data_IF_775895191855
#
_entry.id   IF_775895191855
#
_cell.length_a   1.000
_cell.length_b   1.000
_cell.length_c   1.000
_cell.angle_alpha   90.00
_cell.angle_beta   90.00
_cell.angle_gamma   90.00
#
_symmetry.space_group_name_H-M   'P 1'
#
loop_
_entity.id
_entity.type
_entity.pdbx_description
1 polymer ?
#
# COMPACT_ATOMS: atom_id res chain seq x y z
N UNK A 1 28.85 32.28 -64.63
CA UNK A 1 27.97 31.32 -65.41
C UNK A 1 27.82 30.18 -64.50
N UNK A 2 26.27 30.60 -64.58
CA UNK A 2 25.31 31.58 -65.10
C UNK A 2 23.63 31.39 -64.27
N UNK A 3 23.48 32.68 -63.88
CA UNK A 3 21.68 32.87 -63.53
C UNK A 3 21.19 31.98 -64.35
N UNK A 4 20.05 31.87 -63.56
CA UNK A 4 18.67 31.64 -64.67
C UNK A 4 18.51 30.39 -65.63
N UNK A 5 17.62 29.66 -65.49
CA UNK A 5 16.96 29.12 -66.36
C UNK A 5 17.00 27.46 -65.98
N UNK A 6 16.05 26.46 -65.43
CA UNK A 6 14.57 26.80 -65.82
C UNK A 6 14.46 25.43 -65.12
N UNK A 7 13.53 25.43 -63.85
CA UNK A 7 12.27 25.18 -63.77
C UNK A 7 12.61 24.80 -61.98
N UNK A 8 11.84 25.70 -61.39
CA UNK A 8 10.30 25.84 -61.28
C UNK A 8 9.30 24.80 -60.74
N UNK A 9 8.39 24.71 -60.06
CA UNK A 9 7.53 23.74 -59.27
C UNK A 9 8.84 22.35 -58.84
N UNK A 10 8.07 22.53 -57.34
CA UNK A 10 6.84 22.69 -56.75
C UNK A 10 7.39 22.89 -55.10
N UNK A 11 6.45 24.07 -54.86
CA UNK A 11 6.02 24.23 -53.30
C UNK A 11 7.35 24.21 -51.99
N UNK A 12 7.38 25.07 -51.49
CA UNK A 12 6.52 26.01 -50.22
C UNK A 12 5.74 25.27 -49.99
N UNK A 13 6.64 24.78 -48.98
CA UNK A 13 5.99 24.18 -47.19
C UNK A 13 6.24 23.70 -46.33
N UNK A 14 7.45 24.10 -45.78
CA UNK A 14 8.19 24.14 -44.81
C UNK A 14 6.47 23.96 -43.69
N UNK A 15 6.26 22.50 -43.33
CA UNK A 15 5.14 22.21 -42.62
C UNK A 15 5.80 21.94 -41.34
N UNK A 16 5.99 22.86 -40.56
CA UNK A 16 6.62 22.60 -38.94
C UNK A 16 4.79 21.57 -39.04
N UNK A 17 4.86 20.37 -38.46
CA UNK A 17 4.44 19.26 -38.29
C UNK A 17 4.87 19.93 -36.28
N UNK A 18 3.97 20.91 -35.87
CA UNK A 18 3.68 20.72 -34.83
C UNK A 18 3.01 19.94 -34.07
N UNK A 19 3.42 19.02 -33.35
CA UNK A 19 3.12 17.56 -33.01
C UNK A 19 2.11 18.11 -31.64
N UNK A 20 1.10 18.21 -32.36
CA UNK A 20 0.12 18.63 -30.91
C UNK A 20 -0.15 16.94 -30.44
N UNK A 21 0.24 16.44 -30.17
CA UNK A 21 0.01 15.09 -29.13
C UNK A 21 -1.49 15.45 -28.47
N UNK A 22 -2.16 15.43 -29.06
CA UNK A 22 -3.79 15.07 -28.51
C UNK A 22 -4.06 14.23 -27.87
N UNK A 23 -3.34 14.27 -26.19
CA UNK A 23 -3.83 13.11 -25.78
C UNK A 23 -5.44 13.29 -26.16
N UNK A 24 -5.83 12.45 -26.39
CA UNK A 24 -7.26 11.92 -26.32
C UNK A 24 -7.72 11.42 -24.72
N UNK A 25 -7.81 12.84 -24.02
CA UNK A 25 -8.28 12.81 -22.99
C UNK A 25 -9.86 12.02 -22.69
N UNK A 26 -9.65 10.96 -22.58
CA UNK A 26 -11.28 10.19 -22.34
C UNK A 26 -12.33 11.34 -20.99
N UNK A 27 -12.66 12.68 -22.06
CA UNK A 27 -13.60 13.25 -21.18
C UNK A 27 -14.22 12.58 -20.29
N UNK A 28 -14.49 13.06 -18.87
CA UNK A 28 -15.20 12.93 -18.43
C UNK A 28 -16.21 12.96 -18.41
N UNK A 29 -17.42 12.46 -18.68
CA UNK A 29 -18.81 12.81 -18.80
C UNK A 29 -19.04 13.44 -17.45
N UNK A 30 -18.86 15.03 -17.04
CA UNK A 30 -18.88 15.06 -15.91
C UNK A 30 -19.78 15.85 -15.29
N UNK A 31 -21.26 15.73 -16.05
CA UNK A 31 -22.63 16.27 -15.74
C UNK A 31 -22.16 17.85 -15.25
N UNK A 32 -21.66 18.78 -15.30
CA UNK A 32 -21.11 19.81 -15.07
C UNK A 32 -20.18 19.98 -13.89
N UNK A 33 -19.49 18.71 -13.24
CA UNK A 33 -18.80 18.89 -12.35
C UNK A 33 -17.18 18.94 -13.49
N UNK A 34 -16.17 20.20 -12.55
CA UNK A 34 -14.55 20.08 -12.59
C UNK A 34 -14.11 18.99 -12.42
N UNK A 35 -13.25 18.46 -13.26
CA UNK A 35 -12.33 17.68 -13.65
C UNK A 35 -10.90 18.13 -12.86
N UNK A 36 -10.74 17.23 -11.62
CA UNK A 36 -9.31 17.43 -11.28
C UNK A 36 -7.91 16.24 -11.24
N UNK A 37 -7.49 16.80 -11.77
CA UNK A 37 -6.33 15.77 -12.59
C UNK A 37 -5.35 15.25 -11.19
N UNK A 38 -4.94 14.00 -11.06
CA UNK A 38 -4.28 13.00 -10.56
C UNK A 38 -3.13 13.61 -10.24
N UNK A 39 -2.53 14.46 -11.22
CA UNK A 39 -1.33 15.51 -10.28
C UNK A 39 -1.65 16.39 -9.77
N UNK A 40 -2.50 17.22 -9.51
CA UNK A 40 -2.87 18.42 -8.65
C UNK A 40 -2.46 18.35 -7.38
N UNK A 41 -1.33 18.86 -6.98
CA UNK A 41 -0.72 19.17 -5.50
C UNK A 41 -1.77 18.83 -4.18
N UNK A 42 -2.68 19.34 -4.60
CA UNK A 42 -3.85 19.40 -3.17
C UNK A 42 -3.97 17.90 -3.37
N UNK A 43 -3.74 16.77 -4.31
CA UNK A 43 -4.02 15.39 -3.96
C UNK A 43 -2.76 14.94 -3.31
N UNK A 44 -2.76 13.86 -1.94
CA UNK A 44 -2.21 13.15 -1.51
C UNK A 44 -1.94 11.79 -2.02
N UNK A 45 -1.00 11.19 -2.24
CA UNK A 45 -0.78 9.92 -1.94
C UNK A 45 -0.17 9.27 -0.96
N UNK A 46 -0.70 8.04 -0.18
CA UNK A 46 -0.21 7.58 0.53
C UNK A 46 -0.20 6.05 0.46
N UNK A 47 0.92 5.02 1.19
CA UNK A 47 1.70 3.85 0.51
C UNK A 47 2.03 3.98 -0.97
N UNK A 48 2.78 2.92 -1.04
CA UNK A 48 3.52 3.23 -2.75
C UNK A 48 3.01 2.77 -3.84
N UNK A 49 3.08 4.28 -4.36
CA UNK A 49 2.47 5.11 -5.64
C UNK A 49 3.19 4.74 -6.75
N UNK A 50 3.28 4.04 -7.95
CA UNK A 50 3.92 4.51 -8.91
C UNK A 50 3.65 5.78 -10.05
N UNK A 51 4.23 6.83 -9.35
CA UNK A 51 4.30 8.49 -9.91
C UNK A 51 5.14 8.76 -11.29
N UNK A 52 5.84 7.61 -11.66
CA UNK A 52 6.09 8.02 -13.28
C UNK A 52 5.87 8.55 -14.29
N UNK A 53 4.41 8.20 -14.59
CA UNK A 53 3.18 9.12 -14.78
C UNK A 53 2.10 10.01 -13.61
N UNK A 54 2.25 11.02 -13.38
CA UNK A 54 1.71 11.45 -12.46
C UNK A 54 0.23 11.50 -13.20
N UNK A 55 -0.24 12.17 -13.57
CA UNK A 55 -1.26 11.98 -14.47
C UNK A 55 -1.91 10.54 -14.37
N UNK A 56 -1.19 9.57 -14.60
CA UNK A 56 -2.05 8.11 -13.91
C UNK A 56 -0.92 7.45 -12.80
N UNK A 57 -1.47 7.78 -11.62
CA UNK A 57 -0.83 7.32 -10.12
C UNK A 57 -1.21 5.77 -10.39
N UNK A 58 -0.09 4.59 -10.48
CA UNK A 58 -0.71 3.31 -10.51
C UNK A 58 0.00 2.90 -9.11
N UNK A 59 -1.07 1.78 -8.74
CA UNK A 59 -0.63 0.95 -7.25
C UNK A 59 -1.71 -0.06 -7.38
N UNK A 60 -0.98 -0.96 -6.07
CA UNK A 60 -1.22 -2.15 -5.78
C UNK A 60 -1.56 -2.38 -4.68
N UNK A 61 -0.22 -2.53 -3.77
CA UNK A 61 -0.38 -2.72 -2.34
C UNK A 61 -1.41 -2.24 -1.49
N UNK A 62 -1.76 -3.43 -0.57
CA UNK A 62 -3.09 -3.18 0.37
C UNK A 62 -2.68 -1.56 0.98
N UNK A 63 -3.60 -1.16 1.57
CA UNK A 63 -4.19 0.06 2.41
C UNK A 63 -3.29 1.60 1.65
N UNK A 64 -3.27 1.50 0.28
CA UNK A 64 -2.51 2.45 -0.25
C UNK A 64 -4.15 2.97 -0.17
N UNK A 65 -4.03 4.85 -0.07
CA UNK A 65 -4.84 5.92 0.32
C UNK A 65 -4.29 6.90 -0.44
N UNK A 66 -5.54 8.07 -1.01
CA UNK A 66 -5.51 8.83 -1.74
C UNK A 66 -6.15 9.96 -0.93
N UNK A 67 -5.71 10.81 -0.48
CA UNK A 67 -6.42 12.33 0.15
C UNK A 67 -6.82 13.34 -0.27
N UNK A 68 -7.56 14.52 -0.38
CA UNK A 68 -8.12 15.62 -0.97
C UNK A 68 -9.04 16.22 -0.03
N UNK A 69 -9.18 17.35 0.02
CA UNK A 69 -9.73 18.34 1.00
C UNK A 69 -10.70 19.39 0.01
N UNK A 70 -11.88 19.47 0.52
CA UNK A 70 -12.90 20.34 -0.52
C UNK A 70 -14.04 20.84 0.08
N UNK A 71 -14.86 21.45 0.08
CA UNK A 71 -16.41 21.15 0.22
C UNK A 71 -16.91 21.22 -1.58
N UNK A 72 -18.01 20.12 -1.52
CA UNK A 72 -18.63 19.61 -2.74
C UNK A 72 -19.79 19.06 -2.61
N UNK A 73 -20.98 19.38 -3.05
CA UNK A 73 -22.23 18.44 -3.13
C UNK A 73 -22.34 17.41 -4.25
N UNK A 74 -21.31 16.72 -4.86
CA UNK A 74 -21.43 15.93 -5.77
C UNK A 74 -19.48 15.42 -5.64
N UNK A 75 -19.35 13.96 -5.59
CA UNK A 75 -17.59 13.79 -6.03
C UNK A 75 -18.24 12.37 -6.67
N UNK A 76 -16.89 12.56 -7.93
CA UNK A 76 -16.85 10.93 -8.97
C UNK A 76 -15.43 11.20 -8.88
N UNK A 77 -15.38 9.33 -8.80
CA UNK A 77 -13.98 8.76 -8.92
C UNK A 77 -14.05 8.38 -10.34
N UNK A 78 -12.53 8.37 -11.11
CA UNK A 78 -12.45 7.98 -12.34
C UNK A 78 -11.21 7.27 -12.46
N UNK A 79 -10.69 5.38 -12.47
CA UNK A 79 -10.23 4.54 -12.46
C UNK A 79 -10.13 3.32 -13.50
N UNK A 80 -8.79 3.07 -13.60
CA UNK A 80 -8.29 1.48 -14.44
C UNK A 80 -8.18 0.86 -13.57
N UNK A 81 -8.87 -0.49 -13.79
CA UNK A 81 -8.60 -1.12 -12.41
C UNK A 81 -8.99 -2.78 -13.12
N UNK A 82 -9.19 -3.69 -12.01
CA UNK A 82 -9.15 -5.00 -11.99
C UNK A 82 -10.44 -5.59 -11.53
N UNK A 83 -9.94 -5.81 -10.09
CA UNK A 83 -10.77 -6.40 -9.30
C UNK A 83 -10.56 -6.13 -7.63
N UNK A 84 -10.84 -4.86 -7.38
CA UNK A 84 -10.64 -4.12 -5.93
C UNK A 84 -11.51 -3.59 -5.57
N UNK A 85 -11.33 -4.03 -3.90
CA UNK A 85 -12.62 -2.87 -2.98
C UNK A 85 -12.19 -1.41 -2.36
N UNK A 86 -12.72 -0.99 -2.17
CA UNK A 86 -12.37 0.18 -1.81
C UNK A 86 -13.28 1.22 -0.52
N UNK A 87 -12.68 1.71 0.40
CA UNK A 87 -13.55 2.60 1.04
C UNK A 87 -13.32 4.23 0.66
N UNK A 88 -14.76 4.46 1.13
CA UNK A 88 -14.78 6.15 0.86
C UNK A 88 -14.76 6.40 2.84
N UNK A 89 -13.96 7.15 3.06
CA UNK A 89 -13.69 8.15 4.25
C UNK A 89 -14.24 9.35 4.38
N UNK A 90 -15.08 9.98 4.90
CA UNK A 90 -15.28 11.76 4.83
C UNK A 90 -15.09 12.18 6.37
N UNK A 91 -14.04 12.89 6.40
CA UNK A 91 -13.35 13.09 7.42
C UNK A 91 -12.86 11.80 8.55
N UNK A 92 -12.24 10.97 7.87
CA UNK A 92 -12.03 10.03 8.63
C UNK A 92 -12.86 8.88 9.19
N UNK A 93 -14.51 8.87 8.86
CA UNK A 93 -15.76 8.26 9.16
C UNK A 93 -15.56 7.49 8.22
N UNK A 94 -16.30 6.04 7.66
CA UNK A 94 -16.79 5.46 7.06
C UNK A 94 -18.30 6.10 6.37
N UNK A 95 -17.60 6.62 4.82
CA UNK A 95 -19.19 6.76 3.95
C UNK A 95 -19.28 5.86 3.46
N UNK A 96 -18.91 4.81 2.71
CA UNK A 96 -19.45 4.11 1.38
C UNK A 96 -18.30 3.22 1.02
N UNK A 97 -18.13 2.04 0.55
CA UNK A 97 -17.50 1.28 -0.15
C UNK A 97 -17.75 1.11 -1.73
N UNK A 98 -16.80 0.54 -2.85
CA UNK A 98 -17.07 0.49 -4.26
C UNK A 98 -16.13 -0.48 -4.47
N UNK A 99 -16.62 -1.21 -5.41
CA UNK A 99 -15.82 -2.64 -6.15
C UNK A 99 -15.76 -2.07 -7.58
N UNK A 100 -14.10 -2.53 -7.98
CA UNK A 100 -13.82 -1.97 -9.43
C UNK A 100 -13.67 -3.93 -10.36
N UNK A 101 -14.02 -3.31 -11.38
CA UNK A 101 -14.28 -4.24 -12.24
C UNK A 101 -12.86 -4.15 -13.80
N UNK A 102 -12.57 -5.16 -14.15
CA UNK A 102 -11.64 -4.99 -15.47
C UNK A 102 -12.23 -3.73 -16.46
N UNK A 103 -11.18 -2.48 -16.60
CA UNK A 103 -11.18 -1.77 -17.42
C UNK A 103 -11.42 -0.31 -16.83
N UNK A 104 -11.60 0.87 -17.68
CA UNK A 104 -11.86 1.93 -17.06
C UNK A 104 -13.64 2.28 -16.60
N UNK A 105 -13.49 2.57 -15.37
CA UNK A 105 -14.94 2.55 -14.65
C UNK A 105 -14.85 4.52 -13.82
N UNK A 106 -16.31 4.79 -13.89
CA UNK A 106 -16.61 6.05 -13.27
C UNK A 106 -17.18 5.63 -11.91
N UNK A 107 -17.33 6.15 -10.58
CA UNK A 107 -18.28 5.96 -9.77
C UNK A 107 -18.79 7.23 -9.07
N UNK A 108 -20.09 6.93 -9.05
CA UNK A 108 -20.34 8.50 -8.01
C UNK A 108 -20.60 8.03 -6.68
N UNK A 109 -19.52 8.88 -5.77
CA UNK A 109 -18.88 8.31 -4.51
C UNK A 109 -20.14 9.32 -3.22
N UNK A 110 -20.14 10.84 -3.78
CA UNK A 110 -21.33 11.71 -2.73
C UNK A 110 -22.19 12.36 -4.24
N UNK A 111 -23.25 12.50 -4.00
CA UNK A 111 -24.14 12.87 -4.69
C UNK A 111 -25.18 13.78 -4.37
N UNK A 112 -25.85 14.81 -4.72
CA UNK A 112 -27.21 15.90 -3.86
C UNK A 112 -26.64 15.96 -2.60
N UNK A 113 -25.24 16.07 -1.85
CA UNK A 113 -25.11 16.48 -0.82
C UNK A 113 -25.32 18.07 -0.37
N UNK A 114 -26.09 18.19 0.43
CA UNK A 114 -26.43 19.90 1.12
C UNK A 114 -25.53 20.19 1.99
N UNK A 115 -24.28 19.28 2.84
CA UNK A 115 -23.89 19.71 3.20
C UNK A 115 -22.54 21.14 2.86
N UNK A 116 -22.59 21.87 2.97
CA UNK A 116 -21.49 22.72 2.56
C UNK A 116 -20.38 23.05 3.54
N UNK A 117 -20.05 22.29 4.20
CA UNK A 117 -19.09 22.14 4.88
C UNK A 117 -17.81 21.69 4.05
N UNK A 118 -16.34 22.08 4.51
CA UNK A 118 -15.14 21.48 4.08
C UNK A 118 -14.88 20.14 4.60
N UNK A 119 -14.37 19.32 3.88
CA UNK A 119 -14.33 17.81 4.26
C UNK A 119 -12.76 17.48 3.75
N UNK A 120 -12.58 16.58 4.60
CA UNK A 120 -11.75 15.61 3.95
C UNK A 120 -11.64 14.19 3.50
N UNK A 121 -11.47 14.30 2.25
CA UNK A 121 -11.94 12.58 1.66
C UNK A 121 -11.01 12.33 1.59
N UNK A 122 -10.93 10.87 1.51
CA UNK A 122 -10.36 9.15 1.49
C UNK A 122 -10.76 7.65 1.01
N UNK A 123 -9.85 8.32 0.04
CA UNK A 123 -10.12 7.11 -1.24
C UNK A 123 -9.22 5.31 -0.10
N UNK A 124 -9.63 4.65 0.40
CA UNK A 124 -9.02 3.74 0.55
C UNK A 124 -9.12 2.25 0.32
N UNK A 125 -7.76 1.60 -0.54
CA UNK A 125 -7.70 0.50 -1.03
C UNK A 125 -7.72 -0.70 0.08
N UNK A 126 -8.85 -1.49 0.47
CA UNK A 126 -8.91 -2.32 1.66
C UNK A 126 -8.62 -4.00 1.03
N UNK A 127 -8.60 -3.96 -0.29
CA UNK A 127 -8.09 -5.91 -1.10
C UNK A 127 -6.72 -5.87 -1.14
N UNK A 128 -6.55 -7.32 -1.06
CA UNK A 128 -5.37 -7.98 -1.66
C UNK A 128 -5.72 -7.99 -2.95
N UNK A 129 -5.12 -7.32 -4.35
CA UNK A 129 -4.75 -7.96 -5.49
C UNK A 129 -3.67 -7.56 -6.09
N UNK A 130 -2.61 -8.64 -6.49
CA UNK A 130 -1.52 -8.38 -6.76
C UNK A 130 -1.44 -8.71 -8.24
N UNK A 131 -1.98 -9.01 -9.07
CA UNK A 131 -1.89 -9.30 -10.26
C UNK A 131 -2.10 -8.04 -11.26
N UNK A 132 -2.75 -7.19 -11.14
CA UNK A 132 -2.67 -5.66 -11.53
C UNK A 132 -2.34 -4.77 -11.05
N UNK A 133 -2.37 -3.21 -11.26
CA UNK A 133 -2.21 -2.26 -10.46
C UNK A 133 -2.88 -1.78 -10.77
N UNK A 134 -4.35 -1.02 -10.15
CA UNK A 134 -5.02 0.21 -10.03
C UNK A 134 -4.22 1.55 -10.26
N UNK A 135 -4.80 2.78 -11.58
CA UNK A 135 -4.86 3.67 -11.93
C UNK A 135 -6.04 4.44 -11.43
N UNK A 136 -5.48 5.64 -10.95
CA UNK A 136 -6.64 6.60 -11.00
C UNK A 136 -6.09 7.97 -11.92
N UNK A 137 -7.64 7.86 -12.30
CA UNK A 137 -7.50 8.62 -14.26
C UNK A 137 -8.17 9.82 -13.79
N UNK A 138 -8.68 10.64 -12.77
CA UNK A 138 -9.08 11.85 -11.98
C UNK A 138 -10.17 11.86 -11.04
N UNK A 139 -10.66 12.48 -10.67
CA UNK A 139 -11.61 13.04 -9.52
C UNK A 139 -12.52 13.94 -10.45
N UNK A 140 -13.69 13.98 -10.25
CA UNK A 140 -14.77 15.17 -10.65
C UNK A 140 -15.69 15.60 -9.48
N UNK A 141 -15.32 17.06 -9.14
CA UNK A 141 -16.01 17.80 -8.20
C UNK A 141 -17.08 18.83 -8.60
N UNK A 142 -17.89 19.82 -7.76
CA UNK A 142 -18.61 20.92 -8.17
C UNK A 142 -17.86 21.81 -8.86
N UNK A 143 -18.31 22.58 -9.99
CA UNK A 143 -17.31 23.39 -10.44
C UNK A 143 -16.91 24.94 -9.69
N UNK A 144 -17.48 24.85 -8.78
CA UNK A 144 -17.45 25.97 -7.21
C UNK A 144 -16.19 25.38 -5.93
N UNK A 145 -15.97 23.57 -6.22
CA UNK A 145 -15.14 23.48 -4.97
C UNK A 145 -13.85 23.95 -5.36
N UNK A 146 -12.68 24.48 -4.18
CA UNK A 146 -11.68 24.69 -4.59
C UNK A 146 -10.80 23.20 -3.84
N UNK A 147 -10.04 22.24 -4.44
CA UNK A 147 -9.05 21.87 -3.39
C UNK A 147 -8.07 22.37 -2.03
N UNK A 148 -8.56 22.26 -1.23
CA UNK A 148 -7.60 22.68 0.16
C UNK A 148 -6.08 21.56 -0.05
N UNK A 149 -5.04 22.12 0.82
CA UNK A 149 -3.90 21.00 1.50
C UNK A 149 -4.77 20.41 2.76
N UNK A 150 -4.41 19.38 2.59
CA UNK A 150 -4.74 17.79 3.27
C UNK A 150 -3.88 18.10 4.82
N UNK A 151 -4.02 18.20 5.91
CA UNK A 151 -3.33 17.89 7.07
C UNK A 151 -2.16 16.74 6.88
N UNK A 152 -1.21 16.81 6.68
CA UNK A 152 0.37 15.38 6.86
C UNK A 152 0.29 15.48 8.59
N UNK A 153 0.20 13.97 8.55
CA UNK A 153 0.80 13.69 10.26
C UNK A 153 1.91 13.80 10.25
N UNK A 154 2.42 13.74 11.63
CA UNK A 154 3.85 13.92 12.13
C UNK A 154 4.62 12.34 12.57
N UNK A 155 3.99 11.72 12.13
CA UNK A 155 4.24 10.31 11.96
C UNK A 155 4.20 9.36 10.88
N UNK A 156 5.27 8.18 10.70
CA UNK A 156 5.08 7.71 9.39
C UNK A 156 5.66 6.23 9.91
N UNK A 157 4.40 5.29 9.80
CA UNK A 157 5.35 3.87 10.01
C UNK A 157 5.15 3.19 8.86
N UNK A 158 6.15 1.68 8.25
CA UNK A 158 6.27 1.24 7.30
C UNK A 158 5.84 -0.18 8.23
N UNK A 159 5.05 -0.91 7.41
CA UNK A 159 4.13 -2.45 7.65
C UNK A 159 4.70 -3.09 6.91
N UNK A 160 5.86 -4.24 7.28
CA UNK A 160 6.79 -5.23 6.06
C UNK A 160 5.89 -6.62 7.24
N UNK A 161 5.15 -7.19 5.61
CA UNK A 161 4.53 -8.82 6.41
C UNK A 161 4.05 -9.74 4.94
N UNK A 162 3.21 -10.71 5.71
CA UNK A 162 2.53 -11.90 4.71
C UNK A 162 1.01 -11.67 4.68
N UNK A 163 0.59 -12.50 4.76
CA UNK A 163 -0.96 -12.97 4.90
C UNK A 163 -1.84 -11.92 6.32
N UNK A 164 -0.77 -11.89 7.21
CA UNK A 164 -0.95 -11.36 8.65
C UNK A 164 -1.25 -10.10 8.23
N UNK A 165 -0.28 -9.75 7.69
CA UNK A 165 -0.61 -8.09 7.94
C UNK A 165 -1.09 -7.44 6.86
N UNK A 166 -1.19 -8.06 5.74
CA UNK A 166 -2.64 -8.23 4.70
C UNK A 166 -3.80 -8.22 5.24
N UNK A 167 -4.13 -8.89 5.95
CA UNK A 167 -5.57 -9.34 6.57
C UNK A 167 -6.12 -10.15 5.68
N UNK A 168 -5.14 -11.24 5.17
CA UNK A 168 -6.14 -12.57 4.49
C UNK A 168 -7.11 -12.63 5.12
N UNK A 169 -8.70 -12.86 4.88
CA UNK A 169 -9.74 -13.59 5.25
C UNK A 169 -10.25 -13.48 6.86
N UNK A 170 -10.02 -11.67 6.79
CA UNK A 170 -10.20 -11.40 8.09
C UNK A 170 -11.31 -11.30 8.79
N UNK A 171 -12.40 -11.41 7.61
CA UNK A 171 -13.69 -11.06 7.61
C UNK A 171 -14.94 -12.38 8.39
N UNK A 172 -13.80 -13.68 7.32
CA UNK A 172 -14.90 -14.38 7.10
C UNK A 172 -14.08 -15.32 8.55
N UNK A 173 -15.16 -16.10 9.02
CA UNK A 173 -15.14 -17.57 10.26
C UNK A 173 -14.00 -18.22 9.79
N UNK A 174 -13.05 -18.96 10.50
CA UNK A 174 -12.40 -20.08 9.95
C UNK A 174 -12.64 -21.35 9.12
N UNK A 175 -14.19 -21.49 8.90
CA UNK A 175 -14.49 -22.40 8.31
C UNK A 175 -14.20 -22.02 6.38
N UNK A 176 -14.61 -23.34 5.44
CA UNK A 176 -14.14 -23.11 4.24
C UNK A 176 -15.60 -23.00 3.68
N UNK A 177 -15.76 -22.35 2.04
CA UNK A 177 -16.39 -21.97 1.40
C UNK A 177 -16.71 -20.28 1.08
N UNK A 178 -16.08 -19.70 1.62
CA UNK A 178 -16.50 -18.02 1.76
C UNK A 178 -14.74 -17.39 0.19
N UNK A 179 -15.37 -16.84 -0.40
CA UNK A 179 -14.68 -16.23 -1.56
C UNK A 179 -12.98 -15.29 -0.63
N UNK A 180 -11.88 -15.73 -0.51
CA UNK A 180 -10.74 -15.23 0.18
C UNK A 180 -10.43 -13.42 -0.24
N UNK A 181 -10.91 -13.08 -1.33
CA UNK A 181 -10.38 -11.77 -2.23
C UNK A 181 -11.86 -11.02 -1.16
N UNK A 182 -13.08 -11.53 -1.20
CA UNK A 182 -14.05 -11.29 -0.68
C UNK A 182 -13.80 -10.92 0.81
N UNK A 183 -13.58 -11.49 1.50
CA UNK A 183 -13.22 -11.71 3.01
C UNK A 183 -11.64 -11.27 3.78
N UNK A 184 -11.22 -10.46 2.44
CA UNK A 184 -10.04 -9.79 3.19
C UNK A 184 -10.11 -8.55 2.96
N UNK A 185 -9.86 -8.11 4.22
CA UNK A 185 -10.28 -6.40 4.72
C UNK A 185 -8.89 -5.56 5.53
N UNK A 186 -7.94 -4.98 4.58
CA UNK A 186 -6.93 -4.88 5.12
C UNK A 186 -7.29 -3.15 5.88
N UNK A 187 -8.41 -2.96 6.08
CA UNK A 187 -8.76 -1.59 6.53
C UNK A 187 -8.74 -1.59 8.51
N UNK A 188 -9.50 -3.45 8.47
CA UNK A 188 -9.60 -3.93 9.79
C UNK A 188 -8.42 -4.64 10.59
N UNK A 189 -7.08 -4.40 10.17
CA UNK A 189 -5.88 -4.58 10.22
C UNK A 189 -5.00 -4.08 11.09
N UNK A 190 -4.23 -4.74 12.07
CA UNK A 190 -3.65 -3.97 13.37
C UNK A 190 -2.49 -3.26 12.50
N UNK A 191 -2.10 -2.96 11.62
CA UNK A 191 -0.91 -1.49 10.69
C UNK A 191 -1.87 -0.22 10.96
N UNK A 192 -3.15 -0.70 10.23
CA UNK A 192 -3.98 0.40 9.89
C UNK A 192 -4.69 1.28 11.28
N UNK A 193 -5.13 0.06 12.40
CA UNK A 193 -5.53 0.62 13.41
C UNK A 193 -4.09 1.22 14.64
N UNK A 194 -3.23 0.78 14.52
CA UNK A 194 -2.02 0.90 15.03
C UNK A 194 -2.03 2.66 14.40
N UNK A 195 -1.81 2.97 13.01
CA UNK A 195 -1.52 3.57 12.15
C UNK A 195 -2.44 4.98 12.77
N UNK A 196 -3.67 4.89 12.88
CA UNK A 196 -4.65 6.07 13.21
C UNK A 196 -4.36 6.18 15.25
N UNK A 197 -4.14 5.35 16.19
CA UNK A 197 -3.39 5.17 17.38
C UNK A 197 -2.88 5.96 18.05
N UNK A 198 -1.44 6.07 16.80
CA UNK A 198 -0.31 6.89 17.01
C UNK A 198 -0.75 8.59 15.94
N UNK A 199 -1.33 8.25 15.52
CA UNK A 199 -1.60 9.88 14.53
C UNK A 199 -0.28 9.60 13.33
N UNK A 200 -0.40 8.51 12.47
CA UNK A 200 0.74 8.23 11.75
C UNK A 200 0.32 8.21 10.23
N UNK A 201 0.85 8.51 9.62
CA UNK A 201 0.57 7.81 7.73
C UNK A 201 1.00 6.52 8.17
N UNK A 202 1.04 5.88 7.30
CA UNK A 202 1.88 4.33 7.40
C UNK A 202 1.16 3.83 5.36
N UNK A 203 2.47 2.95 5.32
CA UNK A 203 2.57 1.81 4.01
C UNK A 203 2.17 0.47 4.71
N UNK A 204 1.22 -0.51 4.10
CA UNK A 204 1.59 -1.62 4.02
C UNK A 204 2.29 -2.45 2.95
N UNK A 205 3.32 -2.79 2.94
CA UNK A 205 3.97 -3.29 2.43
C UNK A 205 4.06 -5.28 2.55
N UNK A 206 3.12 -5.27 2.35
CA UNK A 206 2.72 -7.42 2.77
C UNK A 206 1.72 -8.06 1.46
N UNK A 207 2.41 -9.13 1.49
CA UNK A 207 1.87 -9.97 0.65
C UNK A 207 1.75 -11.65 0.92
N UNK A 208 0.07 -11.95 0.64
CA UNK A 208 0.28 -13.46 1.48
C UNK A 208 0.72 -14.14 0.60
N UNK A 209 1.35 -15.30 1.27
CA UNK A 209 2.03 -15.93 1.02
C UNK A 209 3.50 -16.28 1.01
N UNK A 210 3.73 -15.18 1.25
CA UNK A 210 5.75 -14.95 0.95
C UNK A 210 6.35 -14.74 2.46
N UNK A 211 7.38 -15.44 2.32
CA UNK A 211 8.67 -15.50 3.58
C UNK A 211 9.46 -14.38 3.32
N UNK A 212 10.90 -14.79 3.69
CA UNK A 212 11.77 -14.47 3.46
C UNK A 212 12.92 -14.93 2.98
N UNK A 213 12.62 -16.25 3.38
CA UNK A 213 13.95 -17.67 2.39
C UNK A 213 13.27 -18.37 1.39
N UNK A 214 11.80 -18.56 1.78
CA UNK A 214 10.30 -19.40 0.58
C UNK A 214 9.41 -18.24 0.94
N UNK A 215 8.80 -19.23 -0.53
CA UNK A 215 7.09 -18.98 0.27
C UNK A 215 6.70 -20.13 0.74
N UNK A 216 4.92 -20.21 1.25
CA UNK A 216 4.43 -21.08 1.43
C UNK A 216 4.46 -22.49 0.82
N UNK A 217 4.36 -23.24 1.56
CA UNK A 217 4.80 -24.78 0.84
C UNK A 217 5.83 -25.43 -0.03
N UNK A 218 6.57 -24.32 0.00
CA UNK A 218 8.17 -24.09 -1.05
C UNK A 218 8.89 -25.18 -0.41
N UNK A 219 9.74 -25.93 -1.45
CA UNK A 219 10.74 -27.12 -1.32
C UNK A 219 11.74 -26.65 -1.48
N UNK A 220 12.01 -25.54 -1.74
CA UNK A 220 13.69 -24.90 -1.43
C UNK A 220 13.65 -23.35 -1.38
N UNK A 221 14.63 -22.88 -0.99
CA UNK A 221 14.48 -21.37 -1.34
C UNK A 221 14.43 -20.81 -2.42
N UNK A 222 13.10 -19.72 -2.33
CA UNK A 222 13.00 -19.02 -3.38
C UNK A 222 13.21 -17.48 -3.46
N UNK A 223 14.12 -17.79 -5.22
CA UNK A 223 14.37 -16.16 -5.49
C UNK A 223 13.68 -15.27 -5.28
N UNK A 224 12.00 -15.55 -5.67
CA UNK A 224 10.80 -14.51 -5.30
C UNK A 224 10.73 -14.96 -4.14
N UNK A 225 11.13 -14.61 -3.27
CA UNK A 225 10.53 -14.76 -1.50
C UNK A 225 10.25 -13.33 -1.31
N UNK A 226 9.98 -13.05 -0.23
CA UNK A 226 9.99 -11.49 0.04
C UNK A 226 10.51 -10.37 -0.58
N UNK A 227 11.79 -10.51 0.21
CA UNK A 227 12.82 -9.80 -0.64
C UNK A 227 13.12 -9.17 -1.89
N UNK A 228 13.18 -9.80 -2.90
CA UNK A 228 12.82 -9.71 -4.16
C UNK A 228 11.92 -9.05 -4.69
N UNK A 229 10.79 -8.61 -3.76
CA UNK A 229 9.46 -7.87 -4.33
C UNK A 229 9.53 -6.46 -3.37
N UNK A 230 10.50 -6.38 -2.36
CA UNK A 230 9.96 -5.39 -1.14
C UNK A 230 10.33 -3.91 -1.75
N UNK A 231 11.37 -3.97 -2.76
CA UNK A 231 11.62 -2.81 -3.35
C UNK A 231 10.47 -2.29 -4.99
N UNK A 232 9.73 -2.92 -5.30
CA UNK A 232 8.59 -3.33 -6.52
C UNK A 232 7.65 -1.88 -6.11
N UNK A 233 7.15 -0.91 -7.08
CA UNK A 233 6.41 0.31 -7.01
C UNK A 233 5.07 -0.58 -6.84
N UNK A 234 4.68 -0.99 -7.51
CA UNK A 234 3.72 -2.03 -7.88
C UNK A 234 3.54 -3.62 -8.05
N UNK A 235 3.18 -4.54 -6.82
CA UNK A 235 3.11 -5.96 -6.83
C UNK A 235 3.14 -6.35 -8.27
N UNK A 236 2.37 -6.33 -9.49
CA UNK A 236 2.49 -6.79 -10.18
C UNK A 236 3.41 -7.22 -11.16
N UNK A 237 4.47 -5.75 -11.03
CA UNK A 237 5.63 -5.63 -11.70
C UNK A 237 7.34 -5.84 -10.68
N UNK A 238 8.02 -5.90 -11.82
CA UNK A 238 9.66 -5.42 -11.30
C UNK A 238 10.20 -4.36 -11.23
N UNK A 239 9.04 -3.32 -12.12
CA UNK A 239 9.79 -2.16 -12.77
C UNK A 239 8.75 -1.49 -12.52
N UNK A 240 8.65 -0.27 -12.34
CA UNK A 240 9.97 0.36 -11.94
C UNK A 240 9.61 0.51 -10.76
N UNK A 241 11.21 0.23 -10.12
CA UNK A 241 11.11 -0.05 -8.59
C UNK A 241 10.81 0.95 -7.52
N UNK A 242 10.33 1.05 -6.53
CA UNK A 242 10.15 2.13 -5.61
C UNK A 242 11.74 2.77 -5.24
N UNK A 243 11.57 3.58 -5.52
CA UNK A 243 12.69 5.23 -5.33
C UNK A 243 12.38 5.81 -4.90
N UNK A 244 10.59 6.70 -4.03
CA UNK A 244 10.91 7.47 -3.68
C UNK A 244 10.74 7.27 -1.60
N UNK A 245 11.91 8.00 -1.63
CA UNK A 245 12.36 7.64 -0.13
C UNK A 245 11.80 8.69 1.06
N UNK A 246 11.22 9.54 0.65
CA UNK A 246 10.70 11.11 0.96
C UNK A 246 9.82 10.30 2.15
N UNK A 247 8.70 9.19 1.49
CA UNK A 247 7.97 8.43 2.77
C UNK A 247 9.36 7.74 3.67
N UNK A 248 9.86 8.64 4.35
CA UNK A 248 10.37 8.53 5.66
C UNK A 248 10.07 7.74 6.95
N UNK A 249 9.45 6.84 7.09
CA UNK A 249 9.19 6.32 8.22
C UNK A 249 10.14 6.53 9.49
N UNK A 250 9.06 6.71 10.60
CA UNK A 250 10.06 6.81 11.54
C UNK A 250 9.79 5.65 12.64
N UNK A 251 9.29 4.93 12.33
CA UNK A 251 8.88 3.65 12.40
C UNK A 251 8.91 2.24 11.38
N UNK A 252 9.44 0.81 11.18
CA UNK A 252 9.30 -0.03 10.41
C UNK A 252 9.22 -1.45 11.40
N UNK A 253 7.64 -1.67 10.93
CA UNK A 253 7.65 -2.98 11.77
C UNK A 253 7.50 -4.13 10.93
N UNK A 254 7.96 -5.31 11.56
CA UNK A 254 8.65 -6.14 10.46
C UNK A 254 7.63 -7.90 10.78
N UNK A 255 7.01 -8.31 10.08
CA UNK A 255 6.10 -9.80 10.55
C UNK A 255 6.48 -10.36 9.69
N UNK A 256 7.35 -11.08 9.32
CA UNK A 256 7.58 -12.25 8.16
C UNK A 256 8.40 -13.33 8.83
N UNK A 257 8.19 -14.65 8.42
CA UNK A 257 8.08 -15.87 9.18
C UNK A 257 7.36 -16.67 9.20
N UNK A 258 5.98 -16.74 9.41
CA UNK A 258 5.22 -17.87 9.12
C UNK A 258 4.89 -18.93 7.57
N UNK A 259 5.26 -18.31 6.58
CA UNK A 259 5.63 -18.33 5.56
C UNK A 259 6.60 -19.42 5.08
N UNK A 260 7.76 -19.24 6.03
CA UNK A 260 9.18 -20.00 5.97
C UNK A 260 9.16 -20.79 6.76
N UNK A 261 8.14 -21.29 7.36
CA UNK A 261 7.68 -22.48 8.84
C UNK A 261 7.15 -23.35 9.43
N UNK A 262 5.58 -22.64 8.51
CA UNK A 262 4.39 -23.01 8.64
C UNK A 262 3.79 -24.32 7.95
N UNK A 263 4.82 -24.91 7.20
CA UNK A 263 4.97 -26.39 6.35
C UNK A 263 5.75 -26.93 6.99
N UNK A 264 5.52 -27.87 7.79
CA UNK A 264 6.82 -29.13 8.48
C UNK A 264 7.00 -30.27 7.43
N UNK A 265 5.95 -30.14 6.31
CA UNK A 265 7.12 -31.53 5.19
C UNK A 265 7.53 -30.62 4.21
N UNK A 266 7.77 -29.43 4.51
CA UNK A 266 8.40 -28.71 3.19
C UNK A 266 9.80 -28.15 3.70
N UNK A 267 10.25 -27.23 2.32
CA UNK A 267 11.56 -26.89 3.29
C UNK A 267 11.38 -25.93 4.74
N UNK A 268 12.58 -26.67 5.32
CA UNK A 268 12.41 -25.26 6.81
C UNK A 268 13.94 -24.51 6.89
N UNK A 269 14.07 -23.75 6.53
CA UNK A 269 15.32 -22.75 6.53
C UNK A 269 15.85 -22.84 7.88
N UNK A 270 17.33 -22.86 7.76
CA UNK A 270 18.17 -22.82 8.97
C UNK A 270 18.10 -21.67 9.46
N UNK A 271 18.54 -21.58 10.88
CA UNK A 271 18.45 -20.24 11.55
C UNK A 271 19.42 -19.28 10.71
N UNK A 272 20.60 -19.75 10.08
CA UNK A 272 21.71 -18.34 9.42
C UNK A 272 20.88 -18.09 8.49
N UNK A 273 20.04 -18.87 7.22
CA UNK A 273 19.61 -18.68 6.17
C UNK A 273 18.50 -17.62 6.58
N UNK A 274 17.45 -17.54 7.61
CA UNK A 274 16.44 -16.50 8.11
C UNK A 274 17.02 -15.40 8.50
N UNK A 275 17.82 -15.55 9.38
CA UNK A 275 18.61 -14.37 10.16
C UNK A 275 19.33 -13.61 8.77
N UNK A 276 19.55 -14.14 8.02
CA UNK A 276 20.55 -13.21 7.51
C UNK A 276 19.44 -12.74 6.03
N UNK A 277 18.71 -13.33 5.43
CA UNK A 277 17.22 -12.94 5.11
C UNK A 277 16.70 -11.55 5.74
N UNK A 278 16.71 -11.70 6.61
CA UNK A 278 15.94 -10.82 8.26
C UNK A 278 17.01 -9.94 8.13
N UNK A 279 18.13 -9.90 8.34
CA UNK A 279 18.99 -8.67 8.43
C UNK A 279 19.15 -8.00 7.04
N UNK A 280 19.30 -8.40 5.92
CA UNK A 280 19.12 -7.67 4.93
C UNK A 280 17.90 -6.61 4.64
N UNK A 281 16.92 -6.75 5.23
CA UNK A 281 15.54 -5.85 5.31
C UNK A 281 16.39 -5.06 6.36
N UNK A 282 16.50 -5.17 7.55
CA UNK A 282 16.88 -3.82 8.68
C UNK A 282 17.71 -2.97 7.94
N UNK A 283 18.79 -3.56 7.57
CA UNK A 283 20.14 -2.79 6.60
C UNK A 283 19.42 -2.06 5.86
N UNK A 284 18.51 -2.40 4.73
CA UNK A 284 17.49 -1.73 3.80
C UNK A 284 17.32 -0.64 4.61
N UNK A 285 16.03 -0.60 5.20
CA UNK A 285 15.66 0.15 6.14
C UNK A 285 16.73 1.01 6.35
N UNK A 286 17.74 0.78 7.48
CA UNK A 286 18.55 1.67 7.93
C UNK A 286 19.13 2.54 6.73
N UNK A 287 19.62 2.12 5.29
CA UNK A 287 20.49 2.83 4.49
C UNK A 287 19.75 3.39 3.68
N UNK A 288 17.63 3.39 3.60
CA UNK A 288 17.03 4.19 2.84
C UNK A 288 16.71 4.91 3.52
N UNK A 289 16.35 4.84 4.85
CA UNK A 289 15.50 5.33 5.71
C UNK A 289 16.24 6.47 6.75
N UNK A 290 16.05 8.13 7.10
CA UNK A 290 16.65 8.49 8.13
C UNK A 290 16.58 8.60 9.75
N UNK A 291 17.25 6.88 10.04
CA UNK A 291 17.51 7.02 11.53
C UNK A 291 16.33 6.24 12.08
N UNK A 292 15.56 5.34 11.12
CA UNK A 292 13.99 4.37 11.29
C UNK A 292 14.65 3.66 12.89
N UNK A 293 13.66 4.02 13.83
CA UNK A 293 13.14 2.07 14.86
C UNK A 293 12.84 0.94 13.92
N UNK A 294 13.32 -0.03 14.25
CA UNK A 294 12.55 -1.03 13.57
C UNK A 294 12.27 -2.37 14.57
N UNK A 295 11.00 -2.63 14.79
CA UNK A 295 10.32 -3.37 15.41
C UNK A 295 9.91 -4.45 14.53
N UNK A 296 11.10 -5.99 15.39
CA UNK A 296 10.87 -6.85 14.77
C UNK A 296 9.53 -8.12 15.76
N UNK A 297 8.91 -8.21 14.82
CA UNK A 297 7.68 -9.68 15.28
C UNK A 297 7.99 -10.76 15.63
N UNK A 298 7.67 -11.72 16.39
CA UNK A 298 7.46 -12.97 16.68
C UNK A 298 5.89 -13.43 16.54
N UNK A 299 5.68 -14.33 16.47
CA UNK A 299 4.42 -15.18 17.09
C UNK A 299 4.14 -16.61 17.50
N UNK A 300 3.72 -16.42 19.11
CA UNK A 300 4.04 -17.54 19.60
C UNK A 300 5.10 -18.30 19.98
N UNK A 301 4.78 -20.08 19.83
CA UNK A 301 6.07 -20.68 20.18
C UNK A 301 6.94 -21.00 18.24
N UNK A 302 6.46 -20.56 17.15
CA UNK A 302 6.86 -20.77 15.90
C UNK A 302 7.92 -20.61 16.34
N UNK A 303 9.19 -21.10 15.22
CA UNK A 303 10.20 -21.62 15.19
C UNK A 303 10.87 -20.15 14.86
N UNK A 304 10.61 -19.39 14.19
CA UNK A 304 11.06 -18.22 13.88
C UNK A 304 10.65 -16.88 14.54
N UNK A 305 10.21 -17.41 16.05
CA UNK A 305 10.36 -16.36 17.22
C UNK A 305 11.30 -15.95 17.84
N UNK A 306 11.93 -17.14 18.26
CA UNK A 306 12.91 -17.95 18.71
C UNK A 306 14.29 -16.79 18.02
N UNK A 307 14.19 -17.19 16.50
CA UNK A 307 15.14 -16.82 15.55
C UNK A 307 14.82 -15.19 15.85
N UNK A 308 14.34 -14.70 15.48
CA UNK A 308 13.54 -12.65 15.78
C UNK A 308 14.35 -12.20 16.94
N UNK A 309 13.87 -13.05 18.23
CA UNK A 309 14.29 -12.14 19.53
C UNK A 309 16.06 -12.74 19.31
N UNK A 310 16.60 -13.67 19.05
CA UNK A 310 17.73 -13.78 18.96
C UNK A 310 18.88 -13.10 18.31
N UNK A 311 18.35 -12.85 16.88
CA UNK A 311 18.29 -11.65 15.91
C UNK A 311 18.91 -10.20 16.76
N UNK A 312 17.06 -10.47 17.25
CA UNK A 312 17.60 -8.96 17.44
C UNK A 312 18.48 -8.40 19.09
N UNK A 313 18.69 -9.26 19.96
CA UNK A 313 19.63 -9.05 21.21
C UNK A 313 21.24 -9.31 20.26
N UNK A 314 21.29 -9.90 19.57
CA UNK A 314 22.41 -9.89 18.79
C UNK A 314 23.32 -8.54 18.54
N UNK A 315 21.61 -7.89 17.63
CA UNK A 315 21.96 -6.45 17.43
C UNK A 315 22.73 -5.73 18.63
N UNK A 316 21.53 -5.58 19.88
CA UNK A 316 21.48 -5.00 20.88
C UNK A 316 23.01 -4.57 21.42
N UNK A 317 22.96 -6.19 21.86
CA UNK A 317 24.39 -6.69 22.23
C UNK A 317 26.41 -6.04 21.08
N UNK A 318 25.72 -6.01 20.06
CA UNK A 318 26.69 -4.92 19.13
C UNK A 318 26.25 -3.65 18.73
N UNK A 319 25.53 -3.10 19.99
CA UNK A 319 25.29 -1.64 20.59
C UNK A 319 24.03 -0.94 19.42
N UNK A 320 23.29 -1.63 19.06
CA UNK A 320 22.51 -1.36 17.83
C UNK A 320 21.02 -0.54 19.19
N UNK A 321 20.67 0.67 18.98
CA UNK A 321 19.25 1.12 19.94
C UNK A 321 18.30 1.20 19.05
N UNK A 322 18.06 1.30 17.40
CA UNK A 322 17.10 1.27 17.40
C UNK A 322 16.40 0.04 16.97
N UNK A 323 16.72 -1.00 17.20
CA UNK A 323 15.72 -2.64 17.09
C UNK A 323 15.03 -3.23 18.39
N UNK A 324 13.80 -3.10 18.27
CA UNK A 324 13.57 -4.52 19.25
C UNK A 324 12.60 -5.22 18.42
N UNK A 325 12.00 -5.80 19.94
CA UNK A 325 11.45 -7.09 19.72
C UNK A 325 10.58 -7.18 19.83
N UNK A 326 9.14 -7.10 19.44
CA UNK A 326 7.70 -7.58 19.83
C UNK A 326 6.82 -9.02 19.37
N UNK A 327 5.59 -9.21 20.11
CA UNK A 327 4.78 -10.62 19.21
C UNK A 327 4.06 -10.56 19.72
N UNK A 328 3.01 -10.93 18.76
CA UNK A 328 1.77 -11.35 18.67
C UNK A 328 0.84 -12.08 19.82
N UNK A 329 0.27 -11.71 20.28
CA UNK A 329 -0.53 -12.96 21.17
C UNK A 329 -1.08 -13.79 20.03
N UNK A 330 -1.30 -15.43 20.77
CA UNK A 330 -2.07 -16.48 20.35
C UNK A 330 -2.91 -16.24 19.67
N UNK A 331 -3.49 -16.02 18.34
CA UNK A 331 -4.78 -16.00 17.80
C UNK A 331 -5.73 -17.20 18.54
N UNK A 332 -5.29 -18.32 19.50
CA UNK A 332 -6.38 -19.05 19.62
C UNK A 332 -7.56 -19.20 18.87
N UNK A 333 -8.94 -18.88 19.11
CA UNK A 333 -9.73 -19.43 18.80
C UNK A 333 -10.52 -18.06 17.86
N UNK A 334 -10.16 -17.13 17.84
CA UNK A 334 -10.25 -16.03 17.07
C UNK A 334 -9.11 -16.05 15.57
N UNK A 335 -10.19 -17.18 14.70
CA UNK A 335 -9.57 -17.62 13.71
C UNK A 335 -10.07 -16.87 12.47
N UNK A 336 -9.85 -16.24 11.65
CA UNK A 336 -10.62 -16.36 10.07
C UNK A 336 -10.11 -17.28 9.34
N UNK A 337 -10.13 -17.16 8.01
CA UNK A 337 -10.48 -17.89 6.75
C UNK A 337 -8.50 -19.02 6.85
N UNK A 338 -9.06 -20.18 6.41
CA UNK A 338 -7.64 -20.85 6.86
C UNK A 338 -6.74 -20.63 7.80
N UNK A 339 -7.50 -20.44 8.70
CA UNK A 339 -6.71 -19.90 10.27
C UNK A 339 -5.61 -18.81 10.34
N UNK A 340 -6.21 -17.87 9.51
CA UNK A 340 -5.56 -16.10 9.82
C UNK A 340 -6.03 -15.84 10.93
N UNK A 341 -5.62 -14.54 11.23
CA UNK A 341 -6.26 -13.40 12.17
C UNK A 341 -7.08 -13.53 11.77
N UNK A 342 -8.78 -13.55 12.43
CA UNK A 342 -10.02 -12.60 12.26
C UNK A 342 -10.04 -11.08 12.81
N UNK A 343 -10.76 -10.49 12.40
CA UNK A 343 -10.73 -8.74 13.34
C UNK A 343 -10.74 -8.96 14.67
N UNK A 344 -11.17 -9.96 15.28
CA UNK A 344 -10.63 -9.88 17.14
C UNK A 344 -9.47 -9.93 17.07
N UNK A 345 -8.98 -11.20 16.63
CA UNK A 345 -7.47 -11.19 16.37
C UNK A 345 -6.74 -10.07 16.06
N UNK A 346 -6.71 -9.46 15.28
CA UNK A 346 -6.12 -7.90 14.51
C UNK A 346 -6.21 -7.00 15.50
N UNK A 347 -7.70 -6.93 16.44
CA UNK A 347 -7.97 -5.78 17.39
C UNK A 347 -7.04 -6.21 18.43
N UNK A 348 -6.53 -7.13 18.89
CA UNK A 348 -5.59 -7.87 20.10
C UNK A 348 -3.86 -7.70 19.89
N UNK A 349 -4.23 -8.07 18.15
CA UNK A 349 -2.79 -7.73 17.79
C UNK A 349 -2.49 -6.22 17.71
N UNK A 350 -3.25 -5.11 17.92
CA UNK A 350 -3.22 -3.71 17.51
C UNK A 350 -3.02 -3.18 19.34
N UNK A 351 -3.91 -3.92 20.06
CA UNK A 351 -3.71 -3.85 21.44
C UNK A 351 -2.24 -4.13 21.80
N UNK A 352 -2.26 -4.86 22.07
CA UNK A 352 -0.09 -6.02 22.50
C UNK A 352 0.53 -4.79 21.74
N UNK A 353 0.56 -4.38 20.77
CA UNK A 353 1.77 -3.36 20.29
C UNK A 353 1.72 -2.15 20.81
N UNK A 354 0.47 -1.47 21.01
CA UNK A 354 0.67 -0.22 21.54
C UNK A 354 1.97 -0.08 22.58
N UNK A 355 2.10 -0.58 23.62
CA UNK A 355 2.75 -0.45 24.78
C UNK A 355 4.29 -0.58 23.91
N UNK A 356 4.99 -1.64 23.22
CA UNK A 356 5.76 -1.95 22.66
C UNK A 356 6.15 -0.72 22.21
N UNK A 357 5.26 -0.22 21.23
CA UNK A 357 6.02 0.95 20.24
C UNK A 357 5.86 2.01 20.78
N UNK A 358 4.92 2.58 21.96
CA UNK A 358 4.85 3.61 22.82
C UNK A 358 6.31 3.77 23.65
N UNK A 359 6.90 2.82 24.03
CA UNK A 359 8.41 2.55 24.59
C UNK A 359 9.75 2.61 23.75
N UNK A 360 9.59 2.18 22.80
CA UNK A 360 10.07 2.23 21.48
C UNK A 360 10.08 3.43 20.82
N UNK A 361 9.37 4.49 21.10
CA UNK A 361 8.89 5.38 19.60
C UNK A 361 9.41 7.20 20.68
N UNK A 362 8.82 6.48 21.86
CA UNK A 362 8.43 7.52 22.75
C UNK A 362 7.36 8.37 22.18
N UNK A 363 6.77 7.56 22.20
CA UNK A 363 5.23 8.53 21.40
C UNK A 363 3.74 8.90 22.25
#
# INVERSE_FOLDING_TARGET
MNLYQLLRKIIFSVLLIGMNLVFLHAELDTGGLQVIMPDNSKIKYFGRVNLSNPQQPAFSWPGVYIKFKCATSALRIKMKDTHNKYNLLVDGVFSKDFVTTSGEQEFDLIQNSTDTAVHEFTIYKKSENTGAAAILLGLAVDQSSTLLDVPIRPRRIEFIGDSFTVGYGNTAPATTGFDVWETTDNYQTYGRLLADFFNAEFMINAWSGRGLVKNYGGKKPDPNAYPAMYLRAVQSSAAPVWNDWSFNPNLVVIFLGINDYSTPSAYLPTKEEYQAAYLKLIEGARKNYQSPKILCLGYGSMTFTAYVRDLVDTEKAAGKTDVAFGEFPDIGTNRGMHSHPNVTAHQNNYEALKAPITSLMNW
#
